data_IF_350102433921
#
_entry.id   IF_350102433921
#
_cell.length_a   1.000
_cell.length_b   1.000
_cell.length_c   1.000
_cell.angle_alpha   90.00
_cell.angle_beta   90.00
_cell.angle_gamma   90.00
#
_symmetry.space_group_name_H-M   'P 1'
#
loop_
_entity.id
_entity.type
_entity.pdbx_description
1 polymer ?
#
# COMPACT_ATOMS: atom_id res chain seq x y z
N UNK A 1 3.44 27.53 11.71
CA UNK A 1 2.07 26.49 12.40
C UNK A 1 2.46 24.96 11.90
N UNK A 2 3.11 24.27 12.51
CA UNK A 2 2.91 22.43 12.37
C UNK A 2 1.30 22.14 12.18
N UNK A 3 0.94 21.88 11.18
CA UNK A 3 -0.79 21.17 11.36
C UNK A 3 -0.41 20.00 11.60
N UNK A 4 -1.18 19.86 12.44
CA UNK A 4 -1.47 18.15 13.57
C UNK A 4 -2.02 17.30 12.73
N UNK A 5 -1.19 16.35 12.27
CA UNK A 5 -1.64 15.33 11.30
C UNK A 5 -2.95 14.50 11.78
N UNK A 6 -3.89 13.60 10.94
CA UNK A 6 -4.71 12.77 12.06
C UNK A 6 -4.17 11.51 11.58
N UNK A 7 -3.81 10.97 12.49
CA UNK A 7 -3.22 9.40 12.56
C UNK A 7 -4.17 8.09 12.33
N UNK A 8 -4.51 7.15 11.19
CA UNK A 8 -5.52 6.72 11.11
C UNK A 8 -6.08 5.74 12.85
N UNK A 9 -6.68 5.63 13.36
CA UNK A 9 -6.90 5.03 14.36
C UNK A 9 -7.56 3.41 14.41
N UNK A 10 -8.45 3.41 12.96
CA UNK A 10 -9.41 1.75 12.44
C UNK A 10 -8.23 0.92 12.20
N UNK A 11 -9.32 -0.05 12.83
CA UNK A 11 -8.42 -1.70 12.61
C UNK A 11 -8.80 -2.13 11.26
N UNK A 12 -7.59 -3.00 11.28
CA UNK A 12 -8.16 -3.04 8.81
C UNK A 12 -7.41 -4.56 9.23
N UNK A 13 -8.45 -5.40 8.15
CA UNK A 13 -7.77 -6.74 7.62
C UNK A 13 -6.97 -6.69 6.82
N UNK A 14 -5.50 -7.03 6.57
CA UNK A 14 -4.65 -6.78 5.66
C UNK A 14 -5.34 -7.29 4.34
N UNK A 15 -5.55 -8.58 4.33
CA UNK A 15 -6.47 -9.10 3.15
C UNK A 15 -7.09 -8.47 2.60
N UNK A 16 -8.06 -7.66 3.00
CA UNK A 16 -9.00 -6.77 2.28
C UNK A 16 -7.93 -5.58 1.78
N UNK A 17 -7.49 -5.06 2.45
CA UNK A 17 -6.82 -3.93 1.94
C UNK A 17 -5.49 -3.96 0.27
N UNK A 18 -5.15 -5.78 0.65
CA UNK A 18 -4.04 -6.19 -0.18
C UNK A 18 -5.37 -6.13 -1.56
N UNK A 19 -6.47 -6.39 -1.22
CA UNK A 19 -7.23 -7.01 -2.62
C UNK A 19 -7.87 -5.53 -3.28
N UNK A 20 -8.35 -4.71 -1.88
CA UNK A 20 -8.87 -3.57 -2.75
C UNK A 20 -7.68 -2.88 -3.16
N UNK A 21 -6.23 -2.61 -3.06
CA UNK A 21 -5.07 -1.86 -3.36
C UNK A 21 -5.61 -2.39 -4.88
N UNK A 22 -4.80 -3.75 -5.44
CA UNK A 22 -5.13 -4.62 -6.51
C UNK A 22 -5.79 -4.08 -7.87
N UNK A 23 -7.07 -4.08 -6.77
CA UNK A 23 -8.38 -3.92 -7.86
C UNK A 23 -8.70 -2.18 -8.20
N UNK A 24 -7.93 -1.62 -7.27
CA UNK A 24 -7.87 -0.20 -7.72
C UNK A 24 -7.36 -0.06 -8.87
N UNK A 25 -5.66 -0.25 -8.96
CA UNK A 25 -4.44 -0.06 -9.21
C UNK A 25 -5.23 -1.09 -11.32
N UNK A 26 -5.64 -1.94 -10.77
CA UNK A 26 -5.93 -2.58 -12.21
C UNK A 26 -7.09 -1.70 -12.75
N UNK A 27 -7.75 -0.74 -11.63
CA UNK A 27 -8.73 0.11 -12.42
C UNK A 27 -8.17 1.08 -12.72
N UNK A 28 -6.83 1.92 -12.17
CA UNK A 28 -6.21 3.10 -13.18
C UNK A 28 -5.53 2.76 -14.30
N UNK A 29 -4.75 1.49 -14.42
CA UNK A 29 -4.44 1.12 -15.68
C UNK A 29 -5.00 1.10 -16.27
N UNK A 30 -6.53 0.07 -16.24
CA UNK A 30 -7.40 -0.06 -17.35
C UNK A 30 -7.96 0.80 -17.82
N UNK A 31 -8.26 2.16 -17.14
CA UNK A 31 -9.54 3.31 -17.66
C UNK A 31 -7.76 3.98 -18.35
N UNK A 32 -6.82 4.21 -18.10
CA UNK A 32 -5.84 4.68 -18.55
C UNK A 32 -5.40 4.43 -20.09
N UNK A 33 -5.41 2.77 -19.66
CA UNK A 33 -5.24 1.72 -21.63
C UNK A 33 -6.39 2.18 -22.55
N UNK A 34 -7.08 2.39 -21.82
CA UNK A 34 -9.02 2.39 -22.82
C UNK A 34 -8.91 3.81 -23.38
N UNK A 35 -8.56 4.54 -22.60
CA UNK A 35 -8.70 6.37 -22.82
C UNK A 35 -7.02 5.96 -24.20
N UNK A 36 -6.11 5.61 -23.87
CA UNK A 36 -5.21 5.94 -24.54
C UNK A 36 -5.66 4.89 -26.28
N UNK A 37 -6.06 3.74 -25.82
CA UNK A 37 -6.60 2.77 -27.25
C UNK A 37 -7.52 3.85 -28.02
N UNK A 38 -8.62 4.46 -27.52
CA UNK A 38 -9.38 5.10 -28.49
C UNK A 38 -8.92 6.08 -28.83
N UNK A 39 -7.86 6.71 -28.27
CA UNK A 39 -6.91 7.99 -28.75
C UNK A 39 -6.42 7.43 -30.30
N UNK A 40 -5.87 6.46 -30.10
CA UNK A 40 -5.10 5.49 -31.50
C UNK A 40 -5.95 5.18 -32.22
N UNK A 41 -7.16 5.13 -32.23
CA UNK A 41 -8.37 4.42 -32.98
C UNK A 41 -8.87 5.88 -33.91
N UNK A 42 -8.72 6.82 -32.97
CA UNK A 42 -9.28 8.78 -33.67
C UNK A 42 -10.80 8.33 -33.42
N UNK A 43 -11.32 7.21 -32.12
CA UNK A 43 -12.67 6.87 -31.49
C UNK A 43 -12.87 7.78 -30.26
N UNK A 44 -13.62 8.70 -30.25
CA UNK A 44 -14.52 9.50 -28.89
C UNK A 44 -15.31 8.84 -28.59
N UNK A 45 -15.05 8.87 -27.15
CA UNK A 45 -16.32 8.48 -26.15
C UNK A 45 -17.22 9.68 -26.11
N UNK A 46 -18.35 8.76 -25.69
CA UNK A 46 -20.10 10.02 -25.22
C UNK A 46 -19.63 10.15 -24.50
N UNK A 47 -19.83 11.38 -24.15
CA UNK A 47 -19.95 12.65 -22.60
C UNK A 47 -20.34 11.59 -21.74
N UNK A 48 -21.09 10.61 -21.69
CA UNK A 48 -21.76 10.15 -20.67
C UNK A 48 -20.42 9.06 -20.11
N UNK A 49 -19.83 8.54 -21.21
CA UNK A 49 -18.66 7.33 -20.75
C UNK A 49 -17.74 8.54 -20.23
N UNK A 50 -17.13 9.08 -20.93
CA UNK A 50 -15.93 9.95 -20.56
C UNK A 50 -16.35 10.40 -18.87
N UNK A 51 -17.26 11.25 -18.69
CA UNK A 51 -17.33 11.45 -17.41
C UNK A 51 -17.49 10.08 -16.14
N UNK A 52 -18.19 9.44 -16.64
CA UNK A 52 -17.79 7.59 -15.69
C UNK A 52 -16.68 7.28 -15.78
N UNK A 53 -15.62 7.55 -16.90
CA UNK A 53 -14.27 7.01 -16.41
C UNK A 53 -13.69 7.75 -16.11
N UNK A 54 -13.86 8.99 -15.71
CA UNK A 54 -13.33 10.46 -15.10
C UNK A 54 -13.34 10.20 -13.35
N UNK A 55 -14.82 9.84 -13.02
CA UNK A 55 -15.38 9.53 -11.78
C UNK A 55 -14.57 8.03 -11.39
N UNK A 56 -14.36 7.28 -11.87
CA UNK A 56 -13.83 6.31 -11.65
C UNK A 56 -12.38 6.04 -11.40
N UNK A 57 -11.93 6.73 -12.32
CA UNK A 57 -10.25 7.64 -12.26
C UNK A 57 -9.86 8.13 -10.91
N UNK A 58 -11.00 8.95 -10.40
CA UNK A 58 -10.92 10.10 -9.66
C UNK A 58 -11.23 8.63 -8.28
N UNK A 59 -12.49 8.41 -8.05
CA UNK A 59 -12.50 7.03 -7.20
C UNK A 59 -10.93 6.42 -6.88
N UNK A 60 -10.75 5.85 -7.69
CA UNK A 60 -9.30 5.04 -7.73
C UNK A 60 -8.53 5.71 -6.87
N UNK A 61 -8.04 6.64 -7.71
CA UNK A 61 -6.96 8.15 -7.04
C UNK A 61 -7.01 8.03 -5.98
N UNK A 62 -8.32 8.69 -4.96
CA UNK A 62 -8.48 8.66 -3.96
C UNK A 62 -8.33 7.40 -2.63
N UNK A 63 -8.76 6.64 -3.47
CA UNK A 63 -8.41 4.68 -2.51
C UNK A 63 -7.15 4.93 -2.68
N UNK A 64 -6.40 4.69 -3.29
CA UNK A 64 -4.30 4.97 -3.58
C UNK A 64 -4.13 5.53 -2.41
N UNK A 65 -4.45 7.23 -2.76
CA UNK A 65 -3.91 7.69 -1.76
C UNK A 65 -3.98 7.56 -0.29
N UNK A 66 -5.18 6.86 0.13
CA UNK A 66 -5.65 6.62 1.43
C UNK A 66 -5.20 5.36 1.27
N UNK A 67 -4.77 4.07 0.65
CA UNK A 67 -3.95 3.36 1.30
C UNK A 67 -2.38 3.12 1.33
N UNK A 68 -1.98 4.29 0.43
CA UNK A 68 -0.63 4.66 0.42
C UNK A 68 -0.29 5.52 2.18
N UNK A 69 -0.81 6.33 2.65
CA UNK A 69 -1.39 7.36 4.06
C UNK A 69 -1.77 5.70 4.72
N UNK A 70 -2.28 5.32 4.75
CA UNK A 70 -2.13 4.08 6.02
C UNK A 70 -0.96 3.60 5.97
N UNK A 71 -0.12 2.84 4.83
CA UNK A 71 0.89 1.98 4.72
C UNK A 71 2.33 3.07 5.15
N UNK A 72 2.33 4.15 4.89
CA UNK A 72 3.36 5.06 4.78
C UNK A 72 3.18 4.99 6.54
N UNK A 73 2.32 5.59 7.00
CA UNK A 73 2.24 5.47 8.52
C UNK A 73 2.34 4.62 9.74
N UNK A 74 2.08 3.15 8.89
CA UNK A 74 2.23 2.37 9.44
C UNK A 74 3.88 1.53 9.34
N UNK A 75 4.10 1.25 8.26
CA UNK A 75 5.92 1.43 8.26
C UNK A 75 6.65 1.84 8.93
N UNK A 76 6.34 3.16 9.64
CA UNK A 76 7.09 4.10 10.63
C UNK A 76 6.94 2.90 12.01
N UNK A 77 5.93 2.72 12.57
CA UNK A 77 5.20 1.94 13.91
C UNK A 77 6.53 0.50 13.61
N UNK A 78 5.97 -0.37 11.95
CA UNK A 78 6.69 -1.72 12.39
C UNK A 78 8.26 -1.16 12.10
N UNK A 79 8.64 -0.07 11.54
CA UNK A 79 9.98 0.18 11.81
C UNK A 79 10.61 0.68 13.23
N UNK A 80 10.03 1.16 13.80
CA UNK A 80 10.27 1.89 15.29
C UNK A 80 10.29 0.48 16.17
N UNK A 81 8.97 -0.46 16.11
CA UNK A 81 8.79 -2.01 16.97
C UNK A 81 9.97 -2.62 16.53
N UNK A 82 10.48 -2.64 15.35
CA UNK A 82 11.72 -3.68 15.24
C UNK A 82 12.64 -2.91 15.70
N UNK A 83 13.15 -1.83 15.88
CA UNK A 83 14.08 -1.12 16.29
C UNK A 83 14.09 -1.50 17.81
N UNK A 84 13.26 -1.42 18.73
CA UNK A 84 13.10 -1.40 20.01
C UNK A 84 13.66 -3.42 20.57
N UNK A 85 13.36 -4.41 19.21
CA UNK A 85 13.38 -5.65 19.68
C UNK A 85 15.21 -5.74 19.95
N UNK A 86 16.09 -4.77 19.61
CA UNK A 86 17.55 -5.47 19.94
C UNK A 86 17.54 -5.37 21.49
N UNK A 87 16.88 -4.77 22.12
CA UNK A 87 17.13 -5.24 23.71
C UNK A 87 17.28 -6.77 23.97
N UNK A 88 17.24 -7.88 22.98
CA UNK A 88 17.31 -8.94 23.46
C UNK A 88 18.76 -9.42 22.39
N UNK A 89 19.54 -8.50 22.47
CA UNK A 89 21.27 -8.72 21.97
C UNK A 89 21.89 -8.89 23.23
N UNK A 90 23.22 -9.51 23.46
CA UNK A 90 24.12 -9.49 24.42
C UNK A 90 25.03 -8.25 24.38
N UNK A 91 24.89 -7.46 25.44
CA UNK A 91 25.82 -6.16 25.71
C UNK A 91 26.84 -5.39 24.86
N UNK A 92 27.34 -6.19 24.36
CA UNK A 92 28.86 -6.05 23.95
C UNK A 92 28.17 -5.71 22.07
N UNK A 93 26.75 -5.74 22.20
CA UNK A 93 26.81 -5.25 20.58
C UNK A 93 25.41 -3.93 20.52
N UNK A 94 25.53 -3.26 21.77
CA UNK A 94 24.49 -2.22 22.28
C UNK A 94 25.02 -1.21 21.60
N UNK A 95 24.23 -0.15 20.43
CA UNK A 95 24.44 0.70 19.91
C UNK A 95 23.46 1.90 19.76
N UNK A 96 23.67 3.03 19.87
CA UNK A 96 22.58 3.94 20.48
C UNK A 96 21.77 4.21 19.09
N UNK A 97 20.42 4.25 19.37
CA UNK A 97 19.12 4.35 18.30
C UNK A 97 18.88 5.23 17.62
N UNK A 98 18.44 5.49 16.43
CA UNK A 98 17.53 6.90 15.95
C UNK A 98 16.54 7.15 17.19
N UNK A 99 16.46 7.69 18.01
CA UNK A 99 15.82 8.03 18.54
C UNK A 99 14.42 8.72 17.92
N UNK A 100 12.96 8.36 18.47
CA UNK A 100 11.80 9.43 18.06
C UNK A 100 11.86 10.29 18.66
N UNK A 101 11.84 11.97 18.46
CA UNK A 101 11.35 13.21 19.42
C UNK A 101 10.20 13.53 19.20
N UNK A 102 9.33 13.18 20.86
CA UNK A 102 8.11 13.46 21.16
C UNK A 102 8.06 13.96 22.07
N UNK A 103 6.62 14.54 22.89
CA UNK A 103 6.74 15.62 24.12
C UNK A 103 6.78 14.34 24.70
N UNK A 104 7.64 15.04 26.73
CA UNK A 104 7.64 14.22 27.65
C UNK A 104 6.38 13.47 28.29
N UNK A 105 6.48 12.41 28.48
CA UNK A 105 4.93 11.45 29.55
C UNK A 105 4.68 10.97 28.46
N UNK A 106 4.79 10.11 27.79
CA UNK A 106 3.86 9.27 26.78
C UNK A 106 4.42 8.13 26.62
N UNK A 107 3.13 7.36 26.81
CA UNK A 107 3.16 5.44 26.53
C UNK A 107 3.74 5.10 25.46
N UNK A 108 4.11 4.07 25.72
CA UNK A 108 5.42 3.15 24.75
C UNK A 108 4.62 2.86 23.17
N UNK A 109 2.88 2.55 23.32
CA UNK A 109 2.10 2.76 21.84
C UNK A 109 1.70 4.40 21.10
N UNK A 110 1.92 5.34 22.17
CA UNK A 110 1.40 6.46 21.45
C UNK A 110 2.66 7.52 21.14
N UNK A 111 4.31 6.52 21.20
CA UNK A 111 5.37 7.91 20.98
C UNK A 111 5.05 7.67 19.30
N UNK A 112 4.71 6.68 18.87
CA UNK A 112 4.79 6.52 17.16
C UNK A 112 3.40 7.55 16.46
N UNK A 113 2.58 7.65 17.28
CA UNK A 113 1.42 8.32 17.10
C UNK A 113 1.84 9.94 17.04
N UNK A 114 2.30 10.07 18.43
CA UNK A 114 2.57 11.52 18.44
C UNK A 114 3.45 11.79 17.29
N UNK A 115 4.59 11.06 17.47
CA UNK A 115 5.99 11.67 16.45
C UNK A 115 5.21 12.02 14.97
N UNK A 116 4.38 11.10 14.60
CA UNK A 116 3.51 11.13 13.17
C UNK A 116 2.67 12.21 13.50
N UNK A 117 2.34 12.80 14.71
CA UNK A 117 1.28 14.06 14.77
C UNK A 117 1.81 14.96 13.97
N UNK A 118 3.56 15.33 14.91
CA UNK A 118 3.85 16.62 15.30
C UNK A 118 5.21 16.62 14.08
N UNK A 119 5.59 15.85 13.98
CA UNK A 119 6.98 15.27 12.69
C UNK A 119 6.06 15.87 11.59
N UNK A 120 7.36 16.82 10.63
CA UNK A 120 7.42 17.05 9.51
C UNK A 120 7.70 16.00 8.42
N UNK A 121 7.37 15.97 7.05
CA UNK A 121 8.11 14.75 6.56
C UNK A 121 9.03 14.64 6.32
N UNK A 122 9.85 15.62 6.56
CA UNK A 122 11.26 15.39 6.14
C UNK A 122 12.31 14.71 7.80
N UNK A 123 11.19 15.47 8.92
CA UNK A 123 12.01 14.36 10.28
C UNK A 123 11.38 12.86 10.16
N UNK A 124 10.09 12.70 9.33
CA UNK A 124 9.99 10.99 9.64
C UNK A 124 11.03 10.40 7.97
N UNK A 125 11.49 11.27 6.98
CA UNK A 125 12.34 10.75 6.38
C UNK A 125 13.41 10.57 7.07
N UNK A 126 14.12 11.77 7.72
CA UNK A 126 15.27 11.72 8.36
C UNK A 126 15.39 10.43 9.01
N UNK A 127 14.13 10.09 10.33
CA UNK A 127 14.33 8.97 11.20
C UNK A 127 14.32 7.79 10.29
N UNK A 128 13.66 7.30 9.35
CA UNK A 128 13.87 6.02 8.63
C UNK A 128 15.05 6.00 7.22
N UNK A 129 15.60 6.97 7.33
CA UNK A 129 17.17 6.71 6.71
C UNK A 129 18.12 6.63 7.88
N UNK A 130 17.93 6.80 9.11
CA UNK A 130 19.07 6.66 10.34
C UNK A 130 18.44 5.03 10.51
N UNK A 131 17.04 4.76 10.28
CA UNK A 131 16.61 3.35 10.56
C UNK A 131 17.35 2.39 9.86
N UNK A 132 17.17 2.62 8.44
CA UNK A 132 18.04 2.03 7.06
C UNK A 132 19.67 1.61 7.56
N UNK A 133 19.94 2.68 7.67
CA UNK A 133 21.70 2.50 7.64
C UNK A 133 21.76 1.82 8.97
N UNK A 134 20.90 2.22 10.61
CA UNK A 134 21.34 0.99 11.51
C UNK A 134 21.34 -0.33 10.97
N UNK A 135 20.07 -0.70 10.87
CA UNK A 135 19.48 -1.91 10.96
C UNK A 135 20.90 -2.90 9.41
N UNK A 136 21.52 -2.17 8.70
CA UNK A 136 23.26 -2.79 7.96
C UNK A 136 24.28 -2.46 8.78
N UNK A 137 23.89 -1.82 10.07
CA UNK A 137 24.81 -1.83 10.80
C UNK A 137 25.22 -3.35 11.64
N UNK A 138 26.52 -4.00 11.24
CA UNK A 138 27.35 -4.95 12.26
C UNK A 138 26.57 -4.99 13.89
N UNK A 139 25.94 -6.41 13.84
CA UNK A 139 25.45 -6.49 15.49
C UNK A 139 24.25 -7.02 15.33
N UNK A 140 23.46 -6.35 13.95
CA UNK A 140 21.98 -7.21 13.93
C UNK A 140 22.19 -8.86 13.24
N UNK A 141 21.89 -9.37 13.81
CA UNK A 141 21.70 -10.59 13.70
C UNK A 141 20.86 -10.88 12.31
N UNK A 142 20.83 -12.21 11.99
CA UNK A 142 19.85 -12.77 10.77
C UNK A 142 18.64 -12.96 11.24
N UNK A 143 18.35 -12.89 12.76
CA UNK A 143 17.13 -13.42 13.30
C UNK A 143 16.86 -11.91 13.85
N UNK A 144 16.95 -11.00 13.39
CA UNK A 144 16.57 -10.01 14.16
C UNK A 144 16.56 -8.37 13.12
N UNK A 145 16.22 -7.85 12.56
CA UNK A 145 16.30 -6.42 11.66
C UNK A 145 16.87 -6.85 10.73
N UNK A 146 18.24 -6.86 10.99
CA UNK A 146 18.78 -6.44 9.48
C UNK A 146 18.77 -6.48 8.43
N UNK A 147 19.26 -6.95 7.29
CA UNK A 147 19.58 -6.33 5.83
C UNK A 147 17.82 -6.20 5.07
N UNK A 148 16.95 -7.15 5.50
CA UNK A 148 15.58 -7.33 5.20
C UNK A 148 14.49 -5.93 5.91
N UNK A 149 14.88 -5.63 7.11
CA UNK A 149 14.20 -3.95 7.77
C UNK A 149 15.10 -3.22 7.29
N UNK A 150 16.33 -2.86 6.97
CA UNK A 150 16.70 -2.12 6.38
C UNK A 150 16.37 -1.99 4.82
N UNK A 151 16.16 -2.57 3.72
CA UNK A 151 15.17 -2.33 3.02
C UNK A 151 13.38 -1.69 2.91
N UNK A 152 13.36 -2.24 4.13
CA UNK A 152 11.66 -2.12 4.58
C UNK A 152 11.49 -0.38 5.17
N UNK A 153 12.77 -0.09 5.92
CA UNK A 153 12.76 1.29 6.26
C UNK A 153 13.39 1.81 5.04
N UNK A 154 13.83 1.86 4.16
CA UNK A 154 14.13 2.43 2.85
C UNK A 154 13.35 2.77 1.74
N UNK A 155 12.25 1.76 1.92
CA UNK A 155 10.76 1.71 0.75
C UNK A 155 10.36 2.62 2.02
N UNK A 156 9.59 2.55 2.88
CA UNK A 156 9.56 3.39 4.12
C UNK A 156 9.33 5.24 4.02
N UNK A 157 11.01 5.62 3.59
CA UNK A 157 11.73 6.53 3.49
C UNK A 157 11.41 7.15 2.34
N UNK A 158 10.97 6.62 1.44
CA UNK A 158 10.88 6.74 -0.56
C UNK A 158 9.33 7.35 0.07
N UNK A 159 8.37 6.43 0.42
CA UNK A 159 7.22 6.80 0.56
C UNK A 159 6.81 8.06 1.25
N UNK A 160 7.77 8.95 2.24
CA UNK A 160 7.41 9.72 2.86
C UNK A 160 7.76 11.06 1.76
N UNK A 161 8.86 10.85 0.89
CA UNK A 161 9.48 11.82 -0.33
C UNK A 161 8.56 11.69 -1.37
N UNK A 162 7.60 11.01 -1.46
CA UNK A 162 6.74 10.78 -2.91
C UNK A 162 5.65 11.49 -3.32
N UNK A 163 5.63 12.31 -4.00
CA UNK A 163 4.28 12.88 -4.35
C UNK A 163 3.81 12.07 -5.71
N UNK A 164 4.49 11.47 -6.67
CA UNK A 164 3.52 10.85 -7.82
C UNK A 164 2.91 9.11 -7.82
N UNK A 165 1.77 9.59 -8.40
CA UNK A 165 0.46 8.02 -8.28
C UNK A 165 1.30 7.16 -8.53
N UNK A 166 2.01 7.26 -9.46
CA UNK A 166 2.93 6.16 -10.41
C UNK A 166 3.63 5.48 -9.09
N UNK A 167 4.76 5.81 -8.88
CA UNK A 167 5.21 5.46 -7.56
C UNK A 167 4.44 4.63 -6.24
N UNK A 168 3.54 5.88 -6.12
CA UNK A 168 2.74 5.15 -4.86
C UNK A 168 2.15 3.92 -5.31
N UNK A 169 2.02 3.73 -6.20
CA UNK A 169 1.13 2.33 -6.40
C UNK A 169 2.66 1.30 -6.65
N UNK A 170 4.08 1.45 -7.04
CA UNK A 170 5.02 0.85 -6.74
C UNK A 170 5.55 0.58 -5.53
N UNK A 171 5.19 1.57 -4.80
CA UNK A 171 5.81 1.47 -3.03
C UNK A 171 4.64 0.30 -2.09
N UNK A 172 3.62 0.97 -2.92
CA UNK A 172 2.92 -0.36 -2.07
C UNK A 172 2.79 -1.95 -2.54
N UNK A 173 3.07 -2.03 -3.26
CA UNK A 173 3.25 -3.20 -3.52
C UNK A 173 4.68 -3.81 -3.63
N UNK A 174 5.22 -3.30 -3.23
CA UNK A 174 6.95 -3.80 -2.94
C UNK A 174 6.89 -3.74 -1.27
N UNK A 175 5.99 -3.31 -1.09
CA UNK A 175 5.39 -2.72 0.60
C UNK A 175 4.71 -4.76 0.63
N UNK A 176 3.54 -4.81 0.28
CA UNK A 176 2.76 -6.42 0.35
C UNK A 176 3.98 -7.18 -0.23
N UNK A 177 4.98 -7.30 -1.45
CA UNK A 177 5.64 -8.65 -1.73
C UNK A 177 6.78 -8.89 -0.58
N UNK A 178 7.04 -7.47 0.39
CA UNK A 178 8.17 -8.49 1.37
C UNK A 178 7.44 -8.85 1.92
N UNK A 179 6.08 -8.43 2.57
CA UNK A 179 5.39 -9.34 3.25
C UNK A 179 4.93 -10.61 3.38
N UNK A 180 4.94 -11.28 1.81
CA UNK A 180 4.72 -11.99 1.05
C UNK A 180 6.18 -13.52 1.30
N UNK A 181 7.54 -12.39 1.32
CA UNK A 181 8.41 -12.82 1.44
C UNK A 181 8.98 -13.27 2.61
N UNK A 182 8.30 -13.10 3.62
CA UNK A 182 8.56 -13.25 4.99
C UNK A 182 9.22 -12.29 6.00
N UNK A 183 8.23 -11.14 5.74
CA UNK A 183 8.94 -9.71 6.49
C UNK A 183 8.32 -9.82 7.59
N UNK A 184 6.94 -10.42 7.99
CA UNK A 184 6.41 -10.07 9.12
C UNK A 184 6.12 -8.83 9.43
N UNK A 185 6.12 -7.65 8.24
CA UNK A 185 5.48 -6.36 8.72
C UNK A 185 4.32 -6.31 9.25
N UNK A 186 3.50 -6.78 8.96
CA UNK A 186 2.15 -6.38 9.47
C UNK A 186 1.81 -6.74 11.02
N UNK A 187 2.44 -7.75 11.54
CA UNK A 187 2.51 -8.28 12.62
C UNK A 187 2.33 -7.32 14.09
N UNK A 188 3.26 -6.61 13.47
CA UNK A 188 3.89 -5.79 14.31
C UNK A 188 3.07 -4.69 15.56
N UNK A 189 1.65 -4.27 14.85
CA UNK A 189 0.63 -3.14 15.51
C UNK A 189 -0.57 -3.96 15.65
N UNK A 190 -0.73 -5.80 16.01
CA UNK A 190 -1.77 -6.16 15.70
C UNK A 190 -3.21 -5.00 15.95
N UNK A 191 -3.32 -4.22 17.12
CA UNK A 191 -4.45 -3.29 17.43
C UNK A 191 -5.20 -2.59 16.13
N UNK A 192 -4.08 -2.50 15.39
CA UNK A 192 -4.55 -1.60 13.91
C UNK A 192 -4.37 -2.64 12.66
N UNK A 193 -3.84 -3.60 12.72
CA UNK A 193 -3.97 -4.67 11.40
C UNK A 193 -3.90 -6.09 11.85
N UNK A 194 -4.52 -6.31 11.50
CA UNK A 194 -5.51 -7.72 11.69
C UNK A 194 -4.93 -8.78 10.19
N UNK A 195 -3.42 -9.74 10.26
CA UNK A 195 -2.79 -9.92 9.64
C UNK A 195 -3.61 -11.26 9.77
N UNK A 196 -3.78 -12.16 8.19
CA UNK A 196 -4.24 -13.67 8.27
C UNK A 196 -3.08 -14.45 7.52
N UNK A 197 -2.06 -14.74 7.87
CA UNK A 197 -0.86 -15.34 7.12
C UNK A 197 -1.07 -16.17 5.84
N UNK A 198 -1.87 -17.20 6.14
CA UNK A 198 -2.25 -17.97 5.69
C UNK A 198 -3.17 -17.49 4.27
N UNK A 199 -4.29 -16.58 4.54
CA UNK A 199 -5.30 -15.53 3.02
C UNK A 199 -4.19 -14.91 2.49
N UNK A 200 -3.17 -13.91 3.42
CA UNK A 200 -2.25 -12.61 2.71
C UNK A 200 -1.86 -12.76 1.99
N UNK A 201 -0.68 -14.44 2.06
CA UNK A 201 -0.12 -14.77 1.24
C UNK A 201 -0.78 -15.89 -0.11
N UNK A 202 -1.97 -16.67 0.59
CA UNK A 202 -2.59 -16.94 -0.74
C UNK A 202 -3.22 -16.22 -1.65
N UNK A 203 -3.61 -14.74 -1.25
CA UNK A 203 -4.22 -13.05 -2.19
C UNK A 203 -2.80 -12.64 -3.02
N UNK A 204 -1.96 -12.66 -2.55
CA UNK A 204 -0.53 -12.13 -3.00
C UNK A 204 0.25 -13.22 -4.22
N UNK A 205 -0.18 -14.37 -3.89
CA UNK A 205 -0.21 -15.60 -4.41
C UNK A 205 -0.85 -15.53 -5.74
N UNK A 206 -2.18 -15.11 -5.80
CA UNK A 206 -3.19 -14.84 -6.73
C UNK A 206 -2.65 -14.03 -7.76
N UNK A 207 -1.82 -12.89 -7.46
CA UNK A 207 -1.57 -11.51 -8.18
C UNK A 207 -0.40 -12.37 -9.23
N UNK A 208 0.55 -13.25 -8.57
CA UNK A 208 1.80 -13.78 -8.97
C UNK A 208 1.56 -14.72 -10.04
N UNK A 209 0.73 -15.42 -10.20
CA UNK A 209 -0.25 -16.92 -10.82
C UNK A 209 -1.10 -16.38 -11.84
N UNK A 210 -1.32 -15.14 -11.56
CA UNK A 210 -3.02 -15.00 -12.66
C UNK A 210 -1.89 -14.59 -14.25
N UNK A 211 -2.31 -15.46 -14.84
CA UNK A 211 -2.18 -15.08 -16.79
C UNK A 211 -2.90 -14.22 -17.22
N UNK A 212 -3.79 -13.39 -16.65
CA UNK A 212 -5.02 -12.53 -17.19
C UNK A 212 -5.35 -11.66 -16.15
N UNK A 213 -6.19 -10.66 -16.58
CA UNK A 213 -6.98 -9.77 -15.80
C UNK A 213 -8.51 -10.21 -15.41
N UNK A 214 -9.03 -10.97 -16.40
CA UNK A 214 -10.43 -11.91 -15.78
C UNK A 214 -10.20 -12.71 -14.94
N UNK A 215 -8.84 -14.02 -15.21
CA UNK A 215 -8.54 -14.61 -13.80
C UNK A 215 -8.27 -13.67 -12.55
N UNK A 216 -7.52 -13.08 -12.71
CA UNK A 216 -7.21 -11.85 -11.50
C UNK A 216 -8.54 -11.42 -11.15
N UNK A 217 -9.39 -10.64 -11.60
CA UNK A 217 -10.39 -10.04 -10.64
C UNK A 217 -10.94 -11.34 -10.44
N UNK A 218 -11.68 -12.41 -10.70
CA UNK A 218 -12.44 -13.42 -10.64
C UNK A 218 -12.23 -13.87 -8.92
N UNK A 219 -10.60 -14.56 -9.19
CA UNK A 219 -9.64 -14.81 -8.18
C UNK A 219 -9.81 -13.91 -6.78
N UNK A 220 -9.71 -12.57 -6.80
CA UNK A 220 -9.72 -11.67 -5.84
C UNK A 220 -10.77 -11.35 -5.30
N UNK A 221 -12.11 -12.25 -6.09
CA UNK A 221 -13.69 -11.84 -5.80
C UNK A 221 -14.05 -12.85 -4.38
N UNK A 222 -13.19 -14.10 -4.65
CA UNK A 222 -13.66 -15.19 -4.20
C UNK A 222 -13.04 -15.00 -2.69
N UNK A 223 -11.82 -14.39 -2.68
CA UNK A 223 -10.87 -14.03 -1.46
C UNK A 223 -11.55 -12.58 -0.78
N UNK A 224 -12.05 -12.05 -1.50
CA UNK A 224 -12.76 -10.78 -0.55
C UNK A 224 -13.76 -10.96 0.76
N UNK A 225 -13.26 -10.57 1.76
CA UNK A 225 -14.11 -11.03 3.02
C UNK A 225 -15.11 -10.20 3.33
N UNK A 226 -14.59 -8.74 2.82
CA UNK A 226 -15.78 -7.55 2.79
C UNK A 226 -16.93 -7.71 1.91
N UNK A 227 -18.46 -7.39 1.81
CA UNK A 227 -19.34 -7.04 1.26
C UNK A 227 -18.78 -5.77 0.37
N UNK A 228 -18.71 -4.62 0.62
CA UNK A 228 -17.96 -3.73 0.16
C UNK A 228 -16.91 -3.91 -1.17
N UNK A 229 -15.96 -4.46 -0.77
CA UNK A 229 -15.02 -4.98 -1.65
C UNK A 229 -15.34 -5.60 -2.68
N UNK A 230 -16.45 -6.93 -2.35
CA UNK A 230 -17.30 -7.13 -3.79
C UNK A 230 -17.94 -6.75 -4.29
N UNK A 231 -18.89 -5.86 -3.90
CA UNK A 231 -19.89 -4.98 -4.90
C UNK A 231 -18.50 -4.19 -5.71
N UNK A 232 -17.51 -3.14 -4.68
CA UNK A 232 -16.72 -2.44 -5.70
C UNK A 232 -16.43 -3.80 -6.90
N UNK A 233 -15.39 -4.62 -6.94
CA UNK A 233 -15.34 -5.46 -7.77
C UNK A 233 -16.03 -5.57 -8.70
N UNK A 234 -17.03 -6.13 -8.59
CA UNK A 234 -18.44 -6.79 -9.34
C UNK A 234 -18.83 -5.01 -10.61
N UNK A 235 -18.78 -3.78 -9.50
CA UNK A 235 -18.79 -2.64 -10.55
C UNK A 235 -18.04 -2.25 -11.30
N UNK A 236 -16.90 -2.60 -11.18
CA UNK A 236 -15.51 -2.44 -11.88
C UNK A 236 -15.65 -3.32 -12.74
N UNK A 237 -15.82 -4.62 -12.76
CA UNK A 237 -15.64 -5.85 -13.75
C UNK A 237 -17.23 -5.34 -14.91
N UNK A 238 -18.46 -5.12 -14.29
CA UNK A 238 -19.22 -4.87 -14.96
C UNK A 238 -18.99 -3.37 -15.90
N UNK A 239 -18.28 -2.30 -14.86
CA UNK A 239 -17.95 -1.00 -16.13
C UNK A 239 -17.48 -1.20 -17.17
N UNK A 240 -15.95 -1.93 -16.64
CA UNK A 240 -15.11 -2.35 -17.91
C UNK A 240 -15.26 -3.18 -19.33
N UNK A 241 -16.32 -4.14 -18.82
CA UNK A 241 -16.69 -5.43 -19.44
C UNK A 241 -18.18 -4.12 -20.48
N UNK A 242 -18.42 -3.15 -20.23
CA UNK A 242 -19.39 -2.69 -20.70
C UNK A 242 -18.77 -1.37 -21.77
N UNK A 243 -17.56 -1.15 -21.46
CA UNK A 243 -16.97 -0.10 -22.61
C UNK A 243 -15.88 -1.26 -23.20
N UNK A 244 -15.82 -2.09 -22.71
CA UNK A 244 -15.41 -3.41 -24.31
C UNK A 244 -16.47 -3.79 -25.03
N UNK A 245 -17.83 -3.98 -24.85
CA UNK A 245 -18.90 -4.13 -25.20
C UNK A 245 -19.16 -3.27 -26.58
N UNK A 246 -19.27 -1.77 -26.26
CA UNK A 246 -19.55 -0.80 -26.68
C UNK A 246 -18.36 -0.40 -27.71
N UNK A 247 -17.24 -0.65 -27.59
CA UNK A 247 -16.08 -1.02 -28.59
C UNK A 247 -16.10 -1.91 -29.62
N UNK A 248 -16.98 -3.20 -29.89
CA UNK A 248 -17.27 -4.36 -30.37
C UNK A 248 -18.59 -3.71 -31.53
N UNK A 249 -19.68 -2.85 -30.30
CA UNK A 249 -20.97 -2.61 -31.12
C UNK A 249 -20.37 -1.65 -32.68
N UNK A 250 -19.94 -0.32 -31.79
CA UNK A 250 -19.03 0.88 -32.87
C UNK A 250 -18.14 0.38 -33.74
N UNK A 251 -17.88 -1.08 -33.69
CA UNK A 251 -16.88 -1.81 -35.25
C UNK A 251 -17.95 -2.56 -35.76
N UNK A 252 -19.12 -2.71 -35.59
CA UNK A 252 -19.97 -3.82 -36.27
C UNK A 252 -21.52 -2.71 -37.21
N UNK A 253 -20.92 -1.80 -36.78
CA UNK A 253 -21.91 -0.61 -37.34
C UNK A 253 -21.72 0.41 -38.16
N UNK A 254 -20.52 0.10 -38.99
CA UNK A 254 -20.23 0.86 -39.91
C UNK A 254 -19.64 0.16 -41.14
N UNK A 255 -20.80 -0.08 -41.73
CA UNK A 255 -20.96 -0.19 -43.37
C UNK A 255 -22.57 0.05 -43.76
#
# INVERSE_FOLDING_TARGET
MQEKRNVNKKTKRLSDEIITFYITELTLSGTENLTTCLKLDGKELSSQDQVKLTCLRVKASRTINHIFKWVREYLVYAVYSELENQDTLPENHYVEFPKLNYPKGSNAIDKVDKFLMYATEAEVCAYLKRAAIRFNQKGWSVGFGGKKWAVIAKIASEMWSTNLLKQKCLLIDRTFQIEHNGGMIFDKRPSKVMPDEDKDKEILNIKKRACDIDTLLRRLKTKATSNETKKLISKLVETLKSLENGKRKNSLGGD
#
